data_IF_025905070394
#
_entry.id   IF_025905070394
#
_cell.length_a   1.000
_cell.length_b   1.000
_cell.length_c   1.000
_cell.angle_alpha   90.00
_cell.angle_beta   90.00
_cell.angle_gamma   90.00
#
_symmetry.space_group_name_H-M   'P 1'
#
loop_
_entity.id
_entity.type
_entity.pdbx_description
1 polymer ?
#
# COMPACT_ATOMS: atom_id res chain seq x y z
N UNK A 1 -18.24 6.70 -2.87
CA UNK A 1 -16.77 6.88 -3.35
C UNK A 1 -15.92 6.15 -1.87
N UNK A 2 -16.33 6.81 -0.76
CA UNK A 2 -15.61 6.55 0.75
C UNK A 2 -15.88 5.01 0.94
N UNK A 3 -16.98 4.55 0.47
CA UNK A 3 -17.36 2.69 1.00
C UNK A 3 -16.37 1.82 -0.04
N UNK A 4 -16.12 2.04 -1.35
CA UNK A 4 -15.16 1.70 -1.93
C UNK A 4 -13.71 1.53 -1.61
N UNK A 5 -13.27 2.88 -1.55
CA UNK A 5 -12.10 3.30 -0.74
C UNK A 5 -11.68 2.48 0.26
N UNK A 6 -12.85 2.56 1.72
CA UNK A 6 -12.61 1.71 2.63
C UNK A 6 -12.30 0.01 2.45
N UNK A 7 -13.31 -0.23 1.31
CA UNK A 7 -12.79 -1.97 0.67
C UNK A 7 -11.69 -2.19 0.47
N UNK A 8 -11.16 -1.44 -0.26
CA UNK A 8 -9.48 -1.33 -1.07
C UNK A 8 -8.65 -0.76 -0.34
N UNK A 9 -9.10 -0.53 0.66
CA UNK A 9 -7.98 -0.28 1.40
C UNK A 9 -8.10 -1.28 2.71
N UNK A 10 -9.37 -1.71 3.25
CA UNK A 10 -8.94 -3.02 4.23
C UNK A 10 -8.49 -4.16 3.29
N UNK A 11 -8.90 -4.42 2.11
CA UNK A 11 -8.02 -5.64 1.34
C UNK A 11 -6.37 -5.32 1.28
N UNK A 12 -5.90 -4.19 0.95
CA UNK A 12 -4.71 -3.74 0.83
C UNK A 12 -4.04 -3.90 2.49
N UNK A 13 -4.85 -3.50 3.22
CA UNK A 13 -4.62 -4.17 4.76
C UNK A 13 -4.21 -5.76 4.80
N UNK A 14 -5.19 -6.64 4.46
CA UNK A 14 -5.16 -7.66 4.75
C UNK A 14 -3.91 -8.93 4.02
N UNK A 15 -3.53 -7.66 2.66
CA UNK A 15 -2.39 -8.03 1.98
C UNK A 15 -0.99 -7.90 2.51
N UNK A 16 -0.84 -6.30 2.99
CA UNK A 16 0.58 -5.59 2.86
C UNK A 16 0.80 -5.78 4.67
N UNK A 17 0.03 -5.88 5.50
CA UNK A 17 0.10 -5.73 6.67
C UNK A 17 1.22 -7.14 7.31
N UNK A 18 0.92 -8.32 6.67
CA UNK A 18 1.30 -9.87 6.77
C UNK A 18 2.75 -9.89 6.12
N UNK A 19 3.03 -8.81 5.53
CA UNK A 19 4.38 -9.12 4.39
C UNK A 19 5.27 -8.46 4.77
N UNK A 20 4.50 -6.85 5.69
CA UNK A 20 5.03 -6.15 6.82
C UNK A 20 5.92 -6.61 8.16
N UNK A 21 4.72 -7.25 8.83
CA UNK A 21 4.91 -7.83 10.15
C UNK A 21 6.02 -8.66 9.83
N UNK A 22 6.21 -9.71 8.66
CA UNK A 22 7.47 -10.17 8.73
C UNK A 22 8.65 -9.98 8.31
N UNK A 23 8.90 -8.45 7.48
CA UNK A 23 10.10 -7.58 7.79
C UNK A 23 10.44 -6.93 8.90
N UNK A 24 9.26 -6.41 9.79
CA UNK A 24 9.43 -6.04 11.30
C UNK A 24 9.61 -7.35 12.03
N UNK A 25 9.93 -8.60 12.24
CA UNK A 25 9.67 -9.93 12.89
C UNK A 25 10.89 -9.63 13.88
N UNK A 26 10.33 -9.57 15.07
CA UNK A 26 11.36 -9.61 16.65
C UNK A 26 10.80 -8.20 16.96
N UNK A 27 10.45 -6.87 16.40
CA UNK A 27 10.06 -5.92 17.12
C UNK A 27 8.34 -5.81 17.77
N UNK A 28 8.51 -5.29 18.85
CA UNK A 28 7.79 -4.77 19.91
C UNK A 28 7.01 -4.24 19.00
N UNK A 29 5.52 -4.68 19.21
CA UNK A 29 4.27 -3.74 18.11
C UNK A 29 4.60 -3.61 16.90
N UNK A 30 4.64 -5.16 16.17
CA UNK A 30 5.28 -5.23 14.54
C UNK A 30 4.02 -5.20 13.98
N UNK A 31 2.82 -5.39 14.17
CA UNK A 31 1.32 -5.01 13.75
C UNK A 31 1.21 -3.40 13.41
N UNK A 32 1.16 -2.68 14.60
CA UNK A 32 1.07 -1.35 14.33
C UNK A 32 1.96 -0.94 13.05
N UNK A 33 3.19 -1.05 13.46
CA UNK A 33 3.96 -0.03 12.43
C UNK A 33 3.54 -1.17 11.66
N UNK A 34 3.63 -2.31 10.71
CA UNK A 34 3.25 -2.79 9.88
C UNK A 34 2.64 -1.83 9.03
N UNK A 35 0.86 -2.25 9.73
CA UNK A 35 -0.23 -1.10 9.50
C UNK A 35 0.08 0.09 8.91
N UNK A 36 0.96 1.26 9.97
CA UNK A 36 1.18 2.06 9.83
C UNK A 36 2.08 2.38 8.87
N UNK A 37 2.32 1.95 8.47
CA UNK A 37 2.94 2.18 6.66
C UNK A 37 2.10 2.49 5.24
N UNK A 38 1.32 1.46 5.04
CA UNK A 38 0.09 1.76 4.28
C UNK A 38 -1.25 2.78 4.71
N UNK A 39 -1.28 2.43 5.93
CA UNK A 39 -2.01 3.47 6.60
C UNK A 39 -1.94 4.91 6.58
N UNK A 40 -0.29 5.32 6.51
CA UNK A 40 -0.22 6.79 6.27
C UNK A 40 0.11 7.20 4.60
N UNK A 41 0.40 6.07 3.78
CA UNK A 41 0.56 6.35 2.29
C UNK A 41 -0.70 6.14 1.85
N UNK A 42 -1.71 5.33 2.14
CA UNK A 42 -2.78 5.43 1.03
C UNK A 42 -3.84 6.39 0.82
N UNK A 43 -4.21 6.88 2.28
CA UNK A 43 -5.13 7.77 2.50
C UNK A 43 -4.61 8.93 1.90
N UNK A 44 -3.26 9.38 2.01
CA UNK A 44 -2.45 10.77 1.25
C UNK A 44 -2.83 10.75 -0.52
N UNK A 45 -2.35 9.79 -1.03
CA UNK A 45 -2.96 9.21 -2.37
C UNK A 45 -4.03 9.51 -2.65
N UNK A 46 -5.14 8.82 -1.67
CA UNK A 46 -6.74 8.97 -2.06
C UNK A 46 -7.09 10.42 -1.95
N UNK A 47 -6.47 11.33 -1.25
CA UNK A 47 -6.88 12.46 -0.63
C UNK A 47 -6.01 13.75 -1.98
N UNK A 48 -4.87 13.18 -1.94
CA UNK A 48 -4.12 13.54 -2.51
C UNK A 48 -4.19 14.24 -4.32
N UNK A 49 -4.12 13.03 -4.41
CA UNK A 49 -3.79 12.56 -6.27
C UNK A 49 -4.93 12.83 -7.38
N UNK A 50 -6.29 12.55 -6.66
CA UNK A 50 -7.20 12.57 -7.85
C UNK A 50 -7.32 14.32 -7.70
N UNK A 51 -7.15 15.12 -7.10
CA UNK A 51 -7.00 16.95 -6.95
C UNK A 51 -5.72 16.93 -7.83
N UNK A 52 -5.53 16.60 -8.34
CA UNK A 52 -3.84 17.01 -8.90
C UNK A 52 -3.86 16.55 -10.57
N UNK A 53 -4.28 15.42 -10.55
CA UNK A 53 -4.05 14.15 -11.73
C UNK A 53 -4.96 14.44 -12.42
N UNK A 54 -5.18 15.39 -13.95
CA UNK A 54 -5.90 15.11 -14.92
C UNK A 54 -5.87 14.30 -16.10
N UNK A 55 -4.77 13.83 -15.97
CA UNK A 55 -4.53 12.37 -17.16
C UNK A 55 -4.77 10.94 -17.14
N UNK A 56 -4.41 10.07 -17.89
CA UNK A 56 -4.57 8.79 -18.41
C UNK A 56 -4.49 8.09 -16.75
N UNK A 57 -5.67 7.21 -16.89
CA UNK A 57 -5.95 5.95 -15.73
C UNK A 57 -4.29 5.16 -15.65
N UNK A 58 -3.93 5.11 -16.73
CA UNK A 58 -2.62 4.61 -16.16
C UNK A 58 -1.56 5.35 -15.87
N UNK A 59 -1.39 6.28 -16.17
CA UNK A 59 -0.88 7.52 -15.17
C UNK A 59 -0.62 7.74 -13.67
N UNK A 60 -2.36 7.78 -13.83
CA UNK A 60 -3.27 7.83 -11.92
C UNK A 60 -2.46 6.70 -11.01
N UNK A 61 -2.52 5.33 -11.58
CA UNK A 61 -1.93 4.34 -11.01
C UNK A 61 -0.82 4.19 -11.40
N UNK A 62 0.39 4.36 -12.11
CA UNK A 62 1.48 4.38 -12.05
C UNK A 62 2.17 5.29 -10.37
N UNK A 63 1.53 6.57 -10.95
CA UNK A 63 2.57 7.89 -9.71
C UNK A 63 1.52 7.07 -8.19
N UNK A 64 0.14 6.83 -8.46
CA UNK A 64 -0.17 6.36 -6.94
C UNK A 64 1.16 5.35 -6.56
N UNK A 65 1.02 3.98 -7.05
CA UNK A 65 1.80 3.14 -6.66
C UNK A 65 3.67 3.53 -6.72
N UNK A 66 4.01 4.56 -7.28
CA UNK A 66 5.38 5.09 -7.07
C UNK A 66 5.66 5.49 -5.84
N UNK A 67 4.17 6.49 -5.62
CA UNK A 67 4.30 7.47 -4.28
C UNK A 67 4.07 6.05 -2.54
N UNK A 68 3.62 5.06 -3.41
CA UNK A 68 3.05 4.30 -1.94
C UNK A 68 4.34 3.46 -1.95
N UNK A 69 5.05 2.82 -3.05
CA UNK A 69 6.51 1.93 -2.58
C UNK A 69 7.33 2.85 -1.96
N UNK A 70 7.58 3.93 -2.66
CA UNK A 70 8.61 5.41 -2.26
C UNK A 70 8.44 5.56 -0.54
N UNK A 71 7.09 6.03 -0.40
CA UNK A 71 6.89 6.22 0.73
C UNK A 71 6.97 5.31 2.05
N UNK A 72 6.42 4.04 1.45
CA UNK A 72 6.69 2.38 2.24
C UNK A 72 7.76 2.29 3.07
N UNK A 73 8.79 2.53 1.81
CA UNK A 73 9.93 2.30 1.56
C UNK A 73 10.98 3.21 2.52
N UNK A 74 10.91 4.58 2.34
CA UNK A 74 11.13 5.74 3.47
C UNK A 74 10.55 5.35 5.03
N UNK A 75 9.53 4.95 5.37
CA UNK A 75 8.45 4.58 6.63
C UNK A 75 9.80 3.63 7.25
N UNK A 76 9.74 2.13 6.22
CA UNK A 76 10.81 1.22 6.46
C UNK A 76 12.38 1.13 6.97
N UNK A 77 12.62 1.72 6.01
CA UNK A 77 13.51 2.67 6.61
C UNK A 77 14.26 3.61 7.72
N UNK A 78 13.13 4.37 8.25
CA UNK A 78 13.43 5.09 9.26
C UNK A 78 13.26 4.27 10.53
N UNK A 79 12.41 3.33 10.31
CA UNK A 79 12.31 2.24 10.87
C UNK A 79 13.52 1.14 10.86
N UNK A 80 14.60 1.47 10.23
CA UNK A 80 15.74 0.53 9.97
C UNK A 80 15.52 -0.73 9.99
N UNK A 81 14.20 -1.23 9.14
CA UNK A 81 14.67 -2.30 8.34
C UNK A 81 15.20 -2.87 6.98
N UNK A 82 16.09 -3.99 7.29
CA UNK A 82 16.95 -4.22 5.71
C UNK A 82 16.30 -4.45 5.01
N UNK A 83 16.80 -3.77 3.66
CA UNK A 83 16.13 -4.17 2.66
C UNK A 83 14.65 -3.54 2.18
N UNK A 84 14.51 -2.27 2.90
CA UNK A 84 13.28 -1.35 2.83
C UNK A 84 12.51 -1.49 1.66
N UNK A 85 13.10 -1.19 0.70
CA UNK A 85 12.63 -1.15 -0.82
C UNK A 85 11.69 -2.24 -1.29
N UNK A 86 12.92 -3.46 -1.00
CA UNK A 86 12.47 -4.85 -1.32
C UNK A 86 10.95 -4.90 -0.70
N UNK A 87 11.45 -4.84 0.33
CA UNK A 87 10.14 -5.19 1.16
C UNK A 87 8.77 -4.42 0.93
N UNK A 88 9.03 -3.63 0.15
CA UNK A 88 7.82 -2.29 0.07
C UNK A 88 7.21 -2.66 -1.22
N UNK A 89 8.07 -2.92 -2.44
CA UNK A 89 7.90 -3.47 -3.47
C UNK A 89 7.25 -5.02 -3.63
N UNK A 90 7.49 -5.69 -2.85
CA UNK A 90 7.00 -6.99 -2.83
C UNK A 90 5.17 -6.95 -2.06
N UNK A 91 5.37 -5.64 -1.55
CA UNK A 91 4.19 -5.79 -0.20
C UNK A 91 2.89 -4.95 -1.44
N UNK A 92 3.62 -4.24 -2.21
CA UNK A 92 2.76 -3.64 -3.20
C UNK A 92 2.35 -4.37 -4.53
N UNK A 93 3.57 -5.42 -4.95
CA UNK A 93 3.31 -6.32 -6.05
C UNK A 93 2.21 -6.96 -5.65
N UNK A 94 2.35 -7.57 -4.38
CA UNK A 94 1.27 -8.54 -4.10
C UNK A 94 -0.57 -7.93 -4.11
N UNK A 95 -0.36 -6.71 -3.15
CA UNK A 95 -1.47 -5.72 -3.31
C UNK A 95 -2.09 -5.61 -4.23
N UNK A 96 -1.20 -5.05 -5.38
CA UNK A 96 -1.91 -4.84 -7.01
C UNK A 96 -2.26 -6.26 -7.41
N UNK A 97 -1.67 -7.71 -7.06
CA UNK A 97 -1.75 -8.60 -7.76
C UNK A 97 -3.70 -9.01 -6.97
N UNK A 98 -3.50 -9.07 -5.66
CA UNK A 98 -4.90 -9.05 -5.20
C UNK A 98 -5.58 -8.20 -5.09
N UNK A 99 -5.87 -7.32 -5.72
CA UNK A 99 -6.83 -5.67 -6.35
C UNK A 99 -7.02 -6.29 -7.91
N UNK A 100 -6.44 -6.90 -8.46
CA UNK A 100 -6.59 -6.96 -9.85
C UNK A 100 -7.44 -8.08 -9.58
N UNK A 101 -6.88 -9.55 -8.80
CA UNK A 101 -7.26 -10.96 -9.35
C UNK A 101 -8.83 -10.89 -8.33
N UNK A 102 -9.06 -9.93 -7.60
CA UNK A 102 -10.15 -9.65 -6.50
C UNK A 102 -11.24 -9.21 -7.78
N UNK A 103 -11.24 -8.11 -8.25
CA UNK A 103 -11.57 -7.14 -9.27
C UNK A 103 -12.50 -8.20 -10.62
N UNK A 104 -11.31 -8.97 -11.05
CA UNK A 104 -11.66 -9.95 -12.30
C UNK A 104 -12.60 -11.30 -11.68
N UNK A 105 -12.60 -11.45 -10.41
CA UNK A 105 -13.38 -12.44 -10.01
C UNK A 105 -14.96 -12.36 -9.37
N UNK A 106 -14.94 -10.54 -8.87
CA UNK A 106 -15.81 -10.43 -8.01
C UNK A 106 -16.44 -9.13 -8.64
N UNK A 107 -16.37 -8.45 -9.06
CA UNK A 107 -15.68 -6.81 -9.34
C UNK A 107 -15.77 -5.97 -8.41
N UNK A 108 -15.20 -6.93 -7.53
CA UNK A 108 -14.79 -6.11 -5.68
C UNK A 108 -13.38 -6.48 -5.54
N UNK A 109 -12.68 -5.62 -4.62
CA UNK A 109 -12.53 -4.41 -4.46
C UNK A 109 -12.14 -3.48 -5.88
#
# INVERSE_FOLDING_TARGET
MITAWLAAFLLTQAVEVPVYARALRGRRHRLLWAFGASALTHPLIFLALPRVWTGSYAGYVSIAEAVAVGGEAIYLAALRVPRSVAWSLAANAASVAAGLLTRALWSWP
#
